data_IF_298759046025
#
_entry.id   IF_298759046025
#
_cell.length_a   1.000
_cell.length_b   1.000
_cell.length_c   1.000
_cell.angle_alpha   90.00
_cell.angle_beta   90.00
_cell.angle_gamma   90.00
#
_symmetry.space_group_name_H-M   'P 1'
#
loop_
_entity.id
_entity.type
_entity.pdbx_description
1 polymer ?
#
# COMPACT_ATOMS: atom_id res chain seq x y z
N UNK A 1 -6.25 5.03 18.71
CA UNK A 1 -8.10 4.66 19.07
C UNK A 1 -7.59 3.50 19.70
N UNK A 2 -6.83 2.79 20.24
CA UNK A 2 -6.14 1.61 21.00
C UNK A 2 -6.21 2.54 22.51
N UNK A 3 -5.96 3.47 22.70
CA UNK A 3 -5.89 4.80 24.52
C UNK A 3 -6.79 4.07 25.15
N UNK A 4 -8.57 3.86 24.49
CA UNK A 4 -9.18 3.60 25.51
C UNK A 4 -9.33 2.63 25.86
N UNK A 5 -8.56 1.20 25.28
CA UNK A 5 -9.03 -0.26 25.87
C UNK A 5 -8.33 0.08 27.30
N UNK A 6 -7.57 1.05 27.79
CA UNK A 6 -7.05 1.08 28.84
C UNK A 6 -8.16 0.67 30.38
N UNK A 7 -8.48 1.83 29.57
CA UNK A 7 -9.87 2.91 30.77
C UNK A 7 -11.51 2.20 30.71
N UNK A 8 -11.48 1.15 29.69
CA UNK A 8 -12.85 0.49 29.40
C UNK A 8 -12.90 -0.84 29.77
N UNK A 9 -12.34 -1.74 29.85
CA UNK A 9 -11.86 -3.28 30.15
C UNK A 9 -12.29 -3.39 31.35
N UNK A 10 -13.32 -4.02 32.16
CA UNK A 10 -13.72 -4.30 33.58
C UNK A 10 -12.67 -5.35 33.99
N UNK A 11 -11.71 -5.07 34.83
CA UNK A 11 -10.45 -5.92 36.21
C UNK A 11 -10.21 -5.54 37.17
N UNK A 12 -9.48 -6.04 37.58
CA UNK A 12 -8.80 -5.31 39.16
C UNK A 12 -7.94 -3.70 38.53
N UNK A 13 -8.63 -3.19 39.41
CA UNK A 13 -8.19 -1.71 39.01
C UNK A 13 -7.38 -1.42 40.11
N UNK A 14 -6.02 -1.43 39.45
CA UNK A 14 -4.78 -0.71 40.08
C UNK A 14 -4.69 0.43 40.42
N UNK A 15 -5.29 1.62 39.86
CA UNK A 15 -5.38 2.77 40.34
C UNK A 15 -6.96 3.11 39.55
N UNK A 16 -7.56 4.04 40.14
CA UNK A 16 -8.69 4.67 40.24
C UNK A 16 -8.96 6.23 40.99
N UNK A 17 -9.57 6.89 39.68
CA UNK A 17 -9.12 8.28 39.72
C UNK A 17 -10.60 8.59 39.56
N UNK A 18 -11.22 9.01 40.67
CA UNK A 18 -12.46 9.40 40.62
C UNK A 18 -12.93 11.16 40.60
N UNK A 19 -13.00 11.70 39.22
CA UNK A 19 -13.35 13.16 39.36
C UNK A 19 -14.76 13.22 39.11
N UNK A 20 -15.94 12.87 40.27
CA UNK A 20 -16.76 12.95 40.56
C UNK A 20 -17.47 12.24 39.09
N UNK A 21 -18.49 12.72 38.25
CA UNK A 21 -18.79 11.74 37.28
C UNK A 21 -18.53 10.87 36.19
N UNK A 22 -16.84 10.77 36.47
CA UNK A 22 -15.42 10.47 35.71
C UNK A 22 -14.94 9.47 36.51
N UNK A 23 -15.10 8.03 36.69
CA UNK A 23 -14.37 6.88 37.11
C UNK A 23 -13.60 6.52 35.42
N UNK A 24 -12.06 7.01 35.56
CA UNK A 24 -10.97 6.45 34.83
C UNK A 24 -10.57 5.20 35.91
N UNK A 25 -10.37 3.93 36.01
CA UNK A 25 -10.08 3.10 36.45
C UNK A 25 -8.78 2.18 35.44
N UNK A 26 -7.93 2.19 35.74
CA UNK A 26 -6.45 1.67 35.11
C UNK A 26 -6.88 0.10 35.30
N UNK A 27 -6.72 -0.59 34.54
CA UNK A 27 -7.01 -2.32 34.80
C UNK A 27 -5.75 -2.97 34.31
N UNK A 28 -4.96 -3.86 34.97
CA UNK A 28 -4.22 -4.64 34.51
C UNK A 28 -4.37 -5.22 33.34
N UNK A 29 -5.43 -5.89 33.29
CA UNK A 29 -5.80 -6.31 31.93
C UNK A 29 -5.82 -5.69 30.56
N UNK A 30 -6.27 -4.58 30.89
CA UNK A 30 -6.22 -3.38 29.91
C UNK A 30 -4.97 -2.54 29.40
N UNK A 31 -3.88 -2.63 30.11
CA UNK A 31 -2.76 -2.63 30.19
C UNK A 31 -1.83 -3.47 29.29
N UNK A 32 -2.01 -4.88 29.58
CA UNK A 32 -1.77 -6.07 29.18
C UNK A 32 -2.38 -6.48 27.55
N UNK A 33 -3.65 -5.71 27.37
CA UNK A 33 -4.31 -5.77 25.78
C UNK A 33 -3.99 -4.70 25.22
N UNK A 34 -3.68 -3.47 25.82
CA UNK A 34 -3.11 -2.12 24.87
C UNK A 34 -1.55 -2.52 24.42
N UNK A 35 -0.96 -3.17 25.43
CA UNK A 35 0.34 -4.01 24.77
C UNK A 35 0.43 -4.94 23.80
N UNK A 36 -0.57 -5.64 23.91
CA UNK A 36 -0.22 -6.95 22.21
C UNK A 36 -0.93 -5.90 21.40
N UNK A 37 -1.94 -4.86 21.27
CA UNK A 37 -2.19 -4.29 20.37
C UNK A 37 -1.03 -3.57 19.51
N UNK A 38 -0.37 -2.91 20.67
CA UNK A 38 0.46 -2.01 19.99
C UNK A 38 1.76 -2.52 19.19
N UNK A 39 2.12 -3.99 20.03
CA UNK A 39 2.55 -4.48 19.75
C UNK A 39 2.80 -5.46 18.22
N UNK A 40 1.01 -5.96 17.95
CA UNK A 40 1.03 -6.13 16.50
C UNK A 40 1.15 -5.25 15.56
N UNK A 41 0.28 -4.24 16.01
CA UNK A 41 0.83 -3.21 15.24
C UNK A 41 1.88 -2.70 14.55
N UNK A 42 2.76 -2.81 15.27
CA UNK A 42 3.91 -2.93 15.16
C UNK A 42 4.79 -3.48 14.29
N UNK A 43 4.71 -4.89 14.67
CA UNK A 43 4.85 -6.12 13.83
C UNK A 43 4.09 -6.28 12.85
N UNK A 44 3.28 -5.80 11.87
CA UNK A 44 1.97 -5.64 11.12
C UNK A 44 2.57 -4.60 10.13
N UNK A 45 3.43 -3.77 10.41
CA UNK A 45 4.39 -2.33 9.63
C UNK A 45 5.20 -3.06 9.34
N UNK A 46 6.10 -3.55 10.49
CA UNK A 46 7.76 -3.91 9.94
C UNK A 46 7.29 -4.93 8.85
N UNK A 47 6.35 -5.83 9.05
CA UNK A 47 6.33 -7.27 8.11
C UNK A 47 5.84 -6.04 6.34
N UNK A 48 4.96 -5.35 6.67
CA UNK A 48 5.02 -4.58 5.33
C UNK A 48 6.03 -4.23 4.58
N UNK A 49 6.66 -3.64 5.34
CA UNK A 49 8.14 -2.08 5.24
C UNK A 49 9.02 -3.75 4.82
N UNK A 50 9.40 -4.69 5.85
CA UNK A 50 9.96 -5.20 4.84
C UNK A 50 9.24 -5.90 3.73
N UNK A 51 8.04 -6.46 3.12
CA UNK A 51 7.77 -6.91 1.80
C UNK A 51 8.15 -5.82 1.41
N UNK A 52 7.56 -4.13 1.07
CA UNK A 52 7.71 -3.36 0.26
C UNK A 52 9.16 -3.47 -0.23
N UNK A 53 10.85 -3.67 0.73
CA UNK A 53 11.98 -3.35 0.22
C UNK A 53 12.56 -4.17 -0.21
N UNK A 54 12.09 -5.91 0.19
CA UNK A 54 12.30 -6.94 -0.67
C UNK A 54 11.63 -7.17 -1.96
N UNK A 55 10.75 -7.03 -2.62
CA UNK A 55 10.08 -7.90 -3.32
C UNK A 55 9.01 -6.25 -4.22
N UNK A 56 10.04 -6.43 -5.55
CA UNK A 56 9.30 -6.02 -6.84
C UNK A 56 7.83 -6.10 -6.75
N UNK A 57 7.19 -4.83 -7.46
CA UNK A 57 5.93 -4.68 -7.68
C UNK A 57 5.46 -5.54 -8.82
N UNK A 58 6.28 -5.41 -9.68
CA UNK A 58 6.30 -6.84 -10.63
C UNK A 58 5.73 -8.41 -10.34
N UNK A 59 6.78 -8.52 -9.00
CA UNK A 59 6.49 -10.00 -8.62
C UNK A 59 5.43 -9.78 -7.93
N UNK A 60 4.86 -9.26 -7.17
CA UNK A 60 3.61 -9.12 -6.65
C UNK A 60 2.51 -9.14 -7.46
N UNK A 61 2.55 -8.96 -8.67
CA UNK A 61 1.30 -9.09 -9.68
C UNK A 61 1.71 -10.64 -10.19
N UNK A 62 2.50 -10.99 -10.44
CA UNK A 62 3.04 -12.50 -10.74
C UNK A 62 1.82 -13.98 -9.46
N UNK A 63 2.56 -13.31 -8.26
CA UNK A 63 2.09 -13.91 -6.95
C UNK A 63 0.08 -13.93 -7.35
N UNK A 64 -0.36 -12.49 -7.78
CA UNK A 64 -1.34 -12.96 -7.91
C UNK A 64 -2.03 -13.58 -8.92
N UNK A 65 -1.49 -13.23 -10.19
CA UNK A 65 -1.66 -14.65 -11.46
C UNK A 65 -1.84 -15.95 -10.68
N UNK A 66 -0.82 -16.21 -9.91
CA UNK A 66 -0.79 -17.75 -9.72
C UNK A 66 -2.07 -17.54 -8.15
N UNK A 67 -2.80 -16.69 -7.88
CA UNK A 67 -3.54 -16.69 -7.00
C UNK A 67 -4.94 -16.71 -7.59
N UNK A 68 -4.80 -16.86 -9.05
CA UNK A 68 -6.14 -16.97 -10.17
C UNK A 68 -6.94 -15.33 -10.31
N UNK A 69 -6.45 -14.75 -9.43
CA UNK A 69 -6.51 -12.94 -10.62
C UNK A 69 -7.13 -13.37 -11.93
N UNK A 70 -7.92 -12.49 -12.32
CA UNK A 70 -7.90 -12.01 -13.43
C UNK A 70 -7.21 -11.60 -14.72
N UNK A 71 -6.58 -12.47 -15.65
CA UNK A 71 -5.40 -11.79 -16.05
C UNK A 71 -5.66 -10.17 -16.91
N UNK A 72 -7.13 -9.77 -17.01
CA UNK A 72 -6.90 -8.39 -17.28
C UNK A 72 -6.56 -7.72 -16.53
N UNK A 73 -7.23 -7.89 -15.13
CA UNK A 73 -6.79 -7.05 -14.11
C UNK A 73 -5.28 -6.46 -14.00
N UNK A 74 -4.96 -7.93 -13.82
CA UNK A 74 -3.23 -8.34 -14.10
C UNK A 74 -2.74 -6.80 -15.19
N UNK A 75 -3.07 -6.70 -16.16
CA UNK A 75 -2.63 -6.13 -17.05
C UNK A 75 -2.65 -4.76 -16.97
N UNK A 76 -4.10 -4.49 -16.50
CA UNK A 76 -4.32 -2.74 -16.67
C UNK A 76 -3.48 -2.67 -14.96
N UNK A 77 -3.54 -3.50 -14.21
CA UNK A 77 -2.09 -2.75 -12.99
C UNK A 77 -0.68 -2.61 -13.47
N UNK A 78 -0.40 -3.72 -14.75
CA UNK A 78 0.67 -3.52 -15.01
C UNK A 78 1.46 -2.38 -15.75
N UNK A 79 0.12 -2.08 -16.56
CA UNK A 79 0.33 -0.63 -17.05
C UNK A 79 -0.05 0.49 -16.52
N UNK A 80 -0.90 0.12 -15.40
CA UNK A 80 -0.67 1.64 -14.46
C UNK A 80 0.34 2.02 -14.00
N UNK A 81 1.04 0.86 -13.09
CA UNK A 81 2.85 1.00 -12.51
C UNK A 81 3.36 1.37 -13.76
N UNK A 82 3.63 1.27 -14.92
CA UNK A 82 4.54 1.46 -15.75
C UNK A 82 4.01 2.65 -16.27
N UNK A 83 3.12 3.25 -16.77
CA UNK A 83 2.76 4.30 -16.97
C UNK A 83 2.47 5.67 -15.74
N UNK A 84 2.65 5.17 -14.06
CA UNK A 84 2.84 6.61 -13.31
C UNK A 84 3.89 7.11 -13.29
N UNK A 85 5.32 6.30 -13.91
CA UNK A 85 6.16 7.00 -13.76
C UNK A 85 6.71 8.12 -14.82
N UNK A 86 5.82 7.06 -16.09
CA UNK A 86 6.27 8.44 -16.99
C UNK A 86 5.08 9.30 -16.87
N UNK A 87 3.97 9.39 -16.47
CA UNK A 87 3.11 10.41 -16.01
C UNK A 87 3.90 11.13 -15.10
N UNK A 88 4.05 10.96 -14.26
CA UNK A 88 4.89 11.00 -12.94
C UNK A 88 6.04 13.08 -13.76
N UNK A 89 6.85 11.93 -14.51
CA UNK A 89 7.86 12.66 -15.44
C UNK A 89 7.57 13.56 -16.00
N UNK A 90 6.06 13.46 -17.04
CA UNK A 90 5.59 14.34 -17.70
C UNK A 90 5.08 15.81 -16.95
N UNK A 91 4.49 15.27 -15.59
CA UNK A 91 3.90 15.81 -14.81
C UNK A 91 4.94 17.07 -14.00
N UNK A 92 6.21 16.48 -14.36
CA UNK A 92 7.10 17.04 -13.54
C UNK A 92 7.71 18.50 -14.31
N UNK A 93 7.87 17.67 -15.90
CA UNK A 93 8.07 18.87 -16.42
C UNK A 93 6.99 19.70 -16.98
N UNK A 94 5.78 19.75 -16.73
CA UNK A 94 4.57 20.33 -16.77
C UNK A 94 4.82 21.16 -15.94
N UNK A 95 5.18 20.80 -14.41
CA UNK A 95 5.15 22.08 -13.17
C UNK A 95 6.55 22.58 -13.58
N UNK A 96 7.72 22.20 -13.46
CA UNK A 96 8.83 23.22 -14.06
C UNK A 96 9.07 24.20 -14.93
N UNK A 97 8.07 24.12 -16.07
CA UNK A 97 7.68 25.08 -17.36
C UNK A 97 6.65 25.92 -16.77
N UNK A 98 5.62 25.66 -15.76
CA UNK A 98 5.15 26.50 -14.77
C UNK A 98 6.05 27.31 -14.17
N UNK A 99 6.49 26.52 -13.20
CA UNK A 99 7.37 27.76 -12.30
C UNK A 99 8.49 28.22 -12.94
N UNK A 100 8.85 28.30 -13.96
CA UNK A 100 9.53 29.27 -14.72
C UNK A 100 8.47 29.99 -15.58
N UNK A 101 7.88 30.19 -15.75
CA UNK A 101 7.11 31.28 -16.05
C UNK A 101 6.49 32.04 -15.03
N UNK A 102 6.19 31.61 -13.81
CA UNK A 102 5.54 32.61 -12.88
C UNK A 102 6.33 32.22 -11.37
N UNK A 103 6.51 33.50 -10.93
CA UNK A 103 7.17 33.82 -10.01
C UNK A 103 6.39 34.02 -8.72
N UNK A 104 5.16 34.41 -9.01
CA UNK A 104 3.96 34.54 -8.01
C UNK A 104 2.44 34.50 -8.24
N UNK A 105 2.15 33.74 -7.53
CA UNK A 105 0.55 33.92 -7.94
C UNK A 105 -0.33 33.80 -6.71
N UNK A 106 -2.02 34.11 -6.72
CA UNK A 106 -2.56 33.64 -5.43
C UNK A 106 -2.79 31.98 -5.68
N UNK A 107 -3.23 31.42 -4.41
CA UNK A 107 -3.79 30.16 -4.23
C UNK A 107 -5.03 29.77 -5.39
N UNK A 108 -5.46 31.15 -6.00
CA UNK A 108 -6.30 30.43 -7.05
C UNK A 108 -5.89 30.26 -8.62
N UNK A 109 -5.05 31.32 -8.22
CA UNK A 109 -4.22 30.86 -9.39
C UNK A 109 -3.19 29.40 -9.61
N UNK A 110 -2.93 29.05 -9.11
CA UNK A 110 -2.03 27.77 -8.63
C UNK A 110 -3.08 26.69 -8.66
N UNK A 111 -4.31 26.70 -8.09
CA UNK A 111 -5.24 25.74 -8.61
C UNK A 111 -5.75 25.85 -10.30
N UNK A 112 -6.03 27.06 -10.51
CA UNK A 112 -6.10 26.68 -11.68
C UNK A 112 -5.36 26.32 -12.93
N UNK A 113 -3.85 26.76 -12.72
CA UNK A 113 -3.00 26.38 -13.24
C UNK A 113 -2.82 24.70 -13.43
N UNK A 114 -3.02 24.01 -12.10
CA UNK A 114 -3.12 22.95 -11.87
C UNK A 114 -3.88 21.94 -12.47
N UNK A 115 -5.37 22.66 -12.94
CA UNK A 115 -6.61 21.89 -13.12
C UNK A 115 -6.06 21.97 -14.99
N UNK A 116 -5.38 22.71 -15.44
CA UNK A 116 -4.99 23.18 -16.87
C UNK A 116 -4.01 21.80 -17.23
N UNK A 117 -2.73 21.84 -15.96
CA UNK A 117 -2.23 20.89 -16.41
C UNK A 117 -2.67 19.56 -16.52
N UNK A 118 -3.45 18.84 -15.50
CA UNK A 118 -4.43 17.84 -15.35
C UNK A 118 -5.10 17.76 -16.76
N UNK A 119 -5.93 18.74 -17.04
CA UNK A 119 -6.50 18.54 -18.12
C UNK A 119 -5.63 18.29 -19.47
N UNK A 120 -4.48 18.91 -19.51
CA UNK A 120 -3.85 18.31 -20.65
C UNK A 120 -3.22 16.93 -20.57
N UNK A 121 -2.50 16.67 -19.55
CA UNK A 121 -1.78 15.06 -18.73
C UNK A 121 -2.90 14.28 -19.25
N UNK A 122 -4.13 14.44 -18.84
CA UNK A 122 -5.41 13.61 -19.51
C UNK A 122 -5.67 13.22 -20.83
N UNK A 123 -5.64 14.33 -21.81
CA UNK A 123 -5.55 13.99 -23.20
C UNK A 123 -4.54 13.14 -24.10
N UNK A 124 -3.43 13.87 -22.96
CA UNK A 124 -1.94 13.10 -23.08
C UNK A 124 -1.91 11.79 -22.91
N UNK A 125 -2.39 11.47 -22.20
CA UNK A 125 -2.77 10.05 -21.73
C UNK A 125 -3.67 9.48 -22.32
N UNK A 126 -4.68 9.76 -22.74
CA UNK A 126 -5.61 9.34 -23.51
C UNK A 126 -5.21 8.32 -24.76
N UNK A 127 -4.77 9.76 -25.59
CA UNK A 127 -3.54 9.52 -27.15
C UNK A 127 -2.74 7.98 -26.65
N UNK A 128 -2.15 8.76 -25.51
CA UNK A 128 -1.04 7.58 -25.43
C UNK A 128 -1.51 6.01 -25.27
N UNK A 129 -2.40 5.93 -25.07
CA UNK A 129 -3.36 4.66 -24.26
C UNK A 129 -3.72 3.95 -25.55
N UNK A 130 -4.16 4.81 -26.55
CA UNK A 130 -4.90 4.66 -27.92
C UNK A 130 -3.64 4.14 -28.35
N UNK A 131 -2.50 4.84 -28.73
CA UNK A 131 -1.23 4.19 -29.51
C UNK A 131 -0.31 3.15 -29.18
N UNK A 132 -0.77 3.24 -27.92
CA UNK A 132 -0.16 1.34 -27.29
C UNK A 132 -1.24 0.24 -28.13
N UNK A 133 -2.49 0.77 -27.61
CA UNK A 133 -3.60 -0.55 -27.82
C UNK A 133 -3.38 -0.86 -29.26
N UNK A 134 -3.61 0.10 -30.52
CA UNK A 134 -3.36 -0.16 -31.79
C UNK A 134 -1.94 -0.80 -32.02
N UNK A 135 -0.52 -0.35 -31.26
CA UNK A 135 0.64 -1.28 -31.37
C UNK A 135 0.08 -2.34 -30.82
N UNK A 136 -0.46 -3.09 -30.05
CA UNK A 136 -0.38 -4.15 -29.38
C UNK A 136 -1.23 -5.09 -30.48
N UNK A 137 -2.36 -4.31 -30.88
CA UNK A 137 -3.57 -4.84 -32.15
C UNK A 137 -2.28 -5.64 -33.61
N UNK A 138 -1.58 -4.74 -33.85
CA UNK A 138 -0.06 -4.75 -34.91
C UNK A 138 0.46 -6.10 -34.52
N UNK A 139 0.68 -5.95 -33.25
CA UNK A 139 1.50 -7.21 -32.96
C UNK A 139 0.94 -8.61 -32.77
N UNK A 140 -0.28 -8.57 -33.22
CA UNK A 140 -1.15 -9.68 -32.61
C UNK A 140 -2.38 -10.22 -31.17
N UNK A 141 -2.13 -9.00 -30.65
CA UNK A 141 -2.73 -8.97 -29.43
C UNK A 141 -4.22 -10.00 -28.95
N UNK A 142 -4.01 -10.87 -28.69
CA UNK A 142 -4.95 -11.98 -28.03
C UNK A 142 -5.82 -11.81 -26.91
N UNK A 143 -5.31 -10.53 -26.43
CA UNK A 143 -6.21 -9.60 -24.91
C UNK A 143 -5.45 -10.99 -24.17
N UNK A 144 -4.04 -11.25 -24.01
CA UNK A 144 -3.35 -11.23 -22.66
C UNK A 144 -2.24 -11.00 -23.18
N UNK A 145 -1.55 -10.37 -21.52
CA UNK A 145 -0.12 -10.43 -21.66
C UNK A 145 0.94 -11.66 -20.92
N UNK A 146 1.66 -12.08 -21.83
CA UNK A 146 2.79 -13.50 -21.64
C UNK A 146 3.60 -12.94 -20.68
N UNK A 147 3.78 -13.38 -19.41
CA UNK A 147 4.98 -12.49 -18.83
C UNK A 147 6.19 -14.30 -18.65
N UNK A 148 7.44 -13.64 -19.38
CA UNK A 148 8.31 -14.47 -19.40
C UNK A 148 9.24 -14.87 -18.31
N UNK A 149 8.20 -14.71 -16.92
CA UNK A 149 9.41 -15.44 -16.07
C UNK A 149 8.47 -16.24 -14.60
N UNK A 150 9.07 -17.21 -14.94
CA UNK A 150 8.05 -18.60 -13.72
C UNK A 150 9.08 -18.09 -12.68
N UNK A 151 8.33 -18.51 -11.88
CA UNK A 151 8.53 -18.26 -10.42
C UNK A 151 8.62 -19.91 -9.69
N UNK A 152 9.55 -20.58 -9.37
CA UNK A 152 9.36 -22.00 -8.85
C UNK A 152 9.51 -21.58 -7.10
N UNK A 153 9.01 -22.31 -6.62
CA UNK A 153 8.76 -22.85 -5.21
C UNK A 153 9.93 -23.19 -4.65
N UNK A 154 11.28 -22.18 -3.76
CA UNK A 154 12.83 -23.09 -3.65
C UNK A 154 12.28 -23.44 -2.17
N UNK A 155 12.89 -24.72 -1.80
CA UNK A 155 13.21 -25.22 -0.82
C UNK A 155 13.46 -24.08 0.55
N UNK A 156 14.57 -22.98 0.02
CA UNK A 156 14.22 -21.81 1.05
C UNK A 156 13.42 -20.91 1.67
N UNK A 157 12.10 -21.37 0.34
CA UNK A 157 11.18 -20.54 1.09
C UNK A 157 9.91 -21.14 1.60
N UNK A 158 10.08 -22.54 1.33
CA UNK A 158 9.38 -23.30 2.05
C UNK A 158 9.92 -23.67 3.54
N UNK A 159 11.55 -23.58 4.05
CA UNK A 159 12.45 -23.23 5.27
C UNK A 159 11.67 -22.14 5.47
N UNK A 160 11.84 -21.13 4.90
CA UNK A 160 11.00 -19.76 5.38
C UNK A 160 9.96 -19.96 6.42
N UNK A 161 8.65 -20.13 5.25
CA UNK A 161 7.44 -20.11 5.61
C UNK A 161 7.42 -21.30 6.95
N UNK A 162 7.94 -22.74 7.39
CA UNK A 162 7.98 -23.61 8.12
C UNK A 162 8.74 -22.24 9.56
N UNK A 163 9.53 -21.65 9.00
CA UNK A 163 9.96 -21.02 10.78
C UNK A 163 9.15 -19.85 10.84
N UNK A 164 8.83 -19.21 9.92
CA UNK A 164 7.45 -18.07 10.00
C UNK A 164 6.06 -19.03 10.69
N UNK A 165 6.23 -19.64 10.50
CA UNK A 165 4.79 -20.42 10.86
C UNK A 165 5.04 -20.86 12.58
N UNK A 166 6.40 -21.29 13.13
CA UNK A 166 6.37 -21.87 13.92
C UNK A 166 6.99 -20.90 15.40
N UNK A 167 7.30 -19.45 14.80
CA UNK A 167 7.70 -18.77 15.50
C UNK A 167 6.48 -17.58 16.28
N UNK A 168 5.34 -17.64 14.66
CA UNK A 168 4.20 -17.03 15.09
C UNK A 168 3.15 -18.03 16.05
N UNK A 169 3.23 -19.65 15.93
CA UNK A 169 2.43 -20.39 17.09
C UNK A 169 3.13 -20.26 18.06
N UNK A 170 3.96 -19.68 18.39
CA UNK A 170 5.03 -20.36 19.64
C UNK A 170 4.55 -18.58 20.29
N UNK A 171 4.34 -17.82 19.32
CA UNK A 171 4.45 -16.17 20.08
C UNK A 171 2.49 -16.15 19.93
N UNK A 172 1.87 -16.96 19.73
CA UNK A 172 0.10 -17.34 19.98
C UNK A 172 -0.09 -18.18 21.57
N UNK A 173 1.09 -19.33 21.37
CA UNK A 173 1.11 -19.69 22.83
C UNK A 173 1.63 -19.17 24.12
N UNK A 174 2.29 -18.32 24.12
CA UNK A 174 3.08 -17.25 24.77
C UNK A 174 1.52 -16.26 25.21
N UNK A 175 0.85 -16.14 24.41
CA UNK A 175 0.15 -14.90 24.56
C UNK A 175 -1.23 -15.38 24.78
N UNK A 176 -1.99 -16.62 24.62
CA UNK A 176 -2.81 -16.93 24.81
C UNK A 176 -2.90 -17.71 26.01
#
# INVERSE_FOLDING_TARGET
MSIFIIFIKPGEPVWEFSLGIFKLSITNEGLAMFLNIAAKAYLCGLCMLLLMLSTNFLNLLKALEKLRVPSILIMIISFMYRYLFVLEDELMRMKRAKDSRTIAGSRWFHARALANMLGVLFVRAYERAEDVYLAMCARGFDGGIRTIYDYKLRIKDLCFLATAVSAVSIIKIYIG
#
